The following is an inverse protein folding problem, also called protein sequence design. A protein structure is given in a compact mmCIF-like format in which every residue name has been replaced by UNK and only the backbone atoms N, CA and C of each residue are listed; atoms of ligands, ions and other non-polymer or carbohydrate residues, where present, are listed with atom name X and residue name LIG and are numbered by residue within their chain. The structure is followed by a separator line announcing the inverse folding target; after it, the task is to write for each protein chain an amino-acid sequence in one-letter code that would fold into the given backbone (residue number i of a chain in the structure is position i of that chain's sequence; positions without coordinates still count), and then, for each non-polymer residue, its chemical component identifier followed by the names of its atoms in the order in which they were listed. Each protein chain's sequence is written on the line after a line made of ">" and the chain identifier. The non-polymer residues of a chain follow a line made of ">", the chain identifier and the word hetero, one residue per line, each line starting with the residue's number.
data_IF_837495475291
#
_entry.id   IF_837495475291
#
_cell.length_a   1.000
_cell.length_b   1.000
_cell.length_c   1.000
_cell.angle_alpha   90.00
_cell.angle_beta   90.00
_cell.angle_gamma   90.00
#
_symmetry.space_group_name_H-M   'P 1'
#
loop_
_entity.id
_entity.type
_entity.pdbx_description
1 polymer ?
#
# COMPACT_ATOMS: atom_id res chain seq x y z
N UNK A 1 3.01 -9.21 -0.41
CA UNK A 1 2.04 -8.39 -1.70
C UNK A 1 2.12 -6.86 -1.35
N UNK A 2 2.17 -6.03 -0.44
CA UNK A 2 2.62 -4.83 -0.73
C UNK A 2 3.01 -4.39 0.87
N UNK A 3 4.55 -4.20 0.99
CA UNK A 3 4.96 -4.14 2.12
C UNK A 3 5.00 -2.63 2.38
N UNK A 4 4.73 -1.39 1.46
CA UNK A 4 4.68 0.12 1.87
C UNK A 4 3.61 0.51 0.89
N UNK A 5 3.29 1.77 1.19
CA UNK A 5 2.45 2.37 0.27
C UNK A 5 2.77 2.56 -1.00
N UNK A 6 4.00 2.64 -0.78
CA UNK A 6 4.35 3.28 -2.61
C UNK A 6 3.98 2.06 -3.19
N UNK A 7 4.19 0.66 -2.76
CA UNK A 7 3.80 -0.36 -3.46
C UNK A 7 2.31 -0.65 -4.18
N UNK A 8 1.68 0.28 -4.15
CA UNK A 8 0.17 0.39 -4.49
C UNK A 8 -0.01 -0.14 -5.68
N UNK A 9 0.83 -0.03 -6.92
CA UNK A 9 0.86 -0.54 -8.11
C UNK A 9 0.58 -1.97 -7.91
N UNK A 10 -0.17 -2.65 -8.78
CA UNK A 10 -0.19 -4.01 -8.45
C UNK A 10 1.13 -4.65 -9.41
N UNK A 11 1.85 -4.00 -10.24
CA UNK A 11 3.42 -4.59 -11.54
C UNK A 11 4.28 -3.75 -10.29
N UNK A 12 4.04 -3.11 -9.19
CA UNK A 12 5.39 -3.07 -8.14
C UNK A 12 4.94 -4.42 -7.27
N UNK A 13 5.34 -5.32 -7.76
CA UNK A 13 6.05 -6.55 -6.53
C UNK A 13 7.51 -6.46 -6.36
N UNK A 14 8.07 -7.32 -5.16
CA UNK A 14 9.52 -7.51 -4.78
C UNK A 14 10.34 -8.28 -5.56
N UNK A 15 11.44 -8.37 -5.81
CA UNK A 15 12.11 -8.98 -6.48
C UNK A 15 11.91 -10.32 -5.25
N UNK A 16 11.76 -10.64 -4.32
CA UNK A 16 11.47 -11.35 -3.23
C UNK A 16 10.14 -12.47 -3.42
N UNK A 17 9.56 -11.98 -4.04
CA UNK A 17 8.35 -13.37 -4.59
C UNK A 17 8.85 -14.32 -5.60
N UNK A 18 9.01 -15.34 -4.87
CA UNK A 18 8.94 -16.73 -5.59
C UNK A 18 7.70 -16.58 -6.82
N UNK A 19 6.95 -16.35 -6.70
CA UNK A 19 5.90 -16.49 -7.61
C UNK A 19 4.65 -14.90 -8.03
N UNK A 20 5.53 -13.82 -8.53
CA UNK A 20 5.47 -12.71 -8.88
C UNK A 20 4.04 -12.52 -9.62
N UNK A 21 4.20 -12.79 -10.84
CA UNK A 21 1.91 -13.41 -11.71
C UNK A 21 1.63 -13.56 -9.90
N UNK A 22 1.50 -14.41 -9.71
CA UNK A 22 0.84 -14.78 -8.30
C UNK A 22 0.24 -13.78 -7.45
N UNK A 23 1.50 -13.05 -7.25
CA UNK A 23 1.35 -11.58 -6.40
C UNK A 23 0.35 -10.85 -6.92
N UNK A 24 0.84 -10.08 -8.50
CA UNK A 24 0.25 -9.43 -9.67
C UNK A 24 -0.89 -9.54 -9.37
N UNK A 25 -1.57 -10.99 -9.34
CA UNK A 25 -3.29 -11.28 -9.36
C UNK A 25 -3.85 -11.03 -8.24
N UNK A 26 -3.20 -11.60 -7.29
CA UNK A 26 -4.02 -11.12 -6.15
C UNK A 26 -3.80 -9.70 -5.87
N UNK A 27 -2.83 -9.26 -5.50
CA UNK A 27 -2.76 -7.70 -5.91
C UNK A 27 -4.45 -6.73 -6.41
N UNK A 28 -4.48 -7.18 -7.70
CA UNK A 28 -5.14 -6.42 -8.47
C UNK A 28 -7.24 -6.62 -8.07
N UNK A 29 -7.25 -8.11 -7.58
CA UNK A 29 -8.26 -8.56 -7.09
C UNK A 29 -8.52 -7.85 -5.84
N UNK A 30 -7.91 -7.91 -4.82
CA UNK A 30 -7.57 -7.53 -3.49
C UNK A 30 -8.01 -5.98 -3.52
N UNK A 31 -7.07 -5.01 -4.54
CA UNK A 31 -7.63 -3.24 -4.18
C UNK A 31 -8.55 -3.35 -4.99
N UNK A 32 -8.64 -4.06 -6.18
CA UNK A 32 -10.34 -3.88 -7.11
C UNK A 32 -12.07 -4.29 -5.72
N UNK A 33 -11.59 -4.99 -5.00
CA UNK A 33 -13.00 -5.62 -3.76
C UNK A 33 -12.48 -4.07 -2.59
N UNK A 34 -11.23 -3.73 -2.16
CA UNK A 34 -11.21 -3.25 -0.96
C UNK A 34 -11.33 -1.61 -1.16
N UNK A 35 -11.27 -0.95 -2.54
CA UNK A 35 -11.58 0.07 -3.27
C UNK A 35 -13.34 0.59 -2.76
N UNK A 36 -13.40 -0.43 -3.68
CA UNK A 36 -15.33 -0.58 -3.92
C UNK A 36 -15.76 -1.00 -1.94
N UNK A 37 -15.52 -2.10 -1.64
CA UNK A 37 -15.57 -1.93 0.13
C UNK A 37 -15.46 -0.70 1.05
N UNK A 38 -14.00 0.37 0.55
CA UNK A 38 -13.82 1.09 1.43
C UNK A 38 -13.00 0.59 2.72
N UNK A 39 -12.00 -0.66 2.39
CA UNK A 39 -11.20 -0.91 3.36
C UNK A 39 -10.18 0.05 3.94
N UNK A 40 -9.50 -0.65 4.86
CA UNK A 40 -8.46 0.59 5.33
C UNK A 40 -7.45 -0.57 5.47
N UNK A 41 -6.15 -0.44 4.68
CA UNK A 41 -4.71 -1.17 4.64
C UNK A 41 -3.98 -0.75 5.97
N UNK A 42 -3.27 -1.35 6.38
CA UNK A 42 -2.92 -1.79 7.42
C UNK A 42 -1.12 -1.90 7.05
N UNK A 43 -0.25 -1.41 7.47
CA UNK A 43 1.35 -1.80 6.71
C UNK A 43 2.23 -2.09 7.78
N UNK A 44 3.24 -2.96 7.94
CA UNK A 44 4.15 -2.99 8.97
C UNK A 44 5.47 -2.56 8.71
N UNK A 45 6.22 -2.25 7.35
CA UNK A 45 7.13 -2.48 6.74
C UNK A 45 7.17 -0.69 5.74
N UNK A 46 6.01 -0.14 5.95
CA UNK A 46 5.52 1.20 6.14
C UNK A 46 6.33 2.18 6.97
N UNK A 47 7.36 2.71 6.81
CA UNK A 47 7.96 3.66 7.34
C UNK A 47 7.35 4.99 7.86
N UNK A 48 6.52 5.92 7.28
CA UNK A 48 5.74 6.43 7.54
C UNK A 48 3.50 6.25 8.02
N UNK A 49 3.53 5.22 7.20
CA UNK A 49 1.90 5.27 7.82
C UNK A 49 2.07 4.09 8.14
N UNK A 50 1.03 3.79 9.31
CA UNK A 50 0.56 2.46 9.77
C UNK A 50 -0.72 1.77 9.21
N UNK A 51 -1.65 2.69 8.53
CA UNK A 51 -3.13 2.78 8.00
C UNK A 51 -3.16 3.60 7.00
N UNK A 52 -3.81 3.57 5.82
CA UNK A 52 -4.37 4.36 4.27
C UNK A 52 -5.12 3.86 4.42
N UNK A 53 -6.75 4.32 3.55
CA UNK A 53 -7.58 4.95 3.47
C UNK A 53 -7.41 5.16 1.74
N UNK A 54 -7.46 4.42 0.83
CA UNK A 54 -7.67 5.56 -0.62
C UNK A 54 -9.62 5.41 -0.97
N UNK A 55 -9.80 6.61 -1.64
CA UNK A 55 -11.01 6.93 -2.21
C UNK A 55 -11.32 5.37 -3.24
N UNK A 56 -12.68 5.20 -3.83
CA UNK A 56 -12.75 4.04 -4.74
C UNK A 56 -12.53 4.18 -5.75
N UNK A 57 -11.46 5.53 -6.45
CA UNK A 57 -10.54 5.22 -7.57
C UNK A 57 -9.34 4.90 -7.08
N UNK A 58 -9.02 4.29 -6.21
CA UNK A 58 -7.62 4.10 -5.48
C UNK A 58 -6.36 5.44 -5.57
N UNK A 59 -6.83 6.82 -6.02
CA UNK A 59 -5.66 7.62 -6.35
C UNK A 59 -5.74 8.87 -4.91
N UNK A 60 -6.93 9.16 -4.25
CA UNK A 60 -6.42 10.15 -3.23
C UNK A 60 -6.99 9.10 -2.40
N UNK A 61 -5.65 9.55 -1.22
CA UNK A 61 -5.84 9.38 0.50
C UNK A 61 -7.24 10.06 1.26
N UNK A 62 -7.95 9.51 1.03
CA UNK A 62 -9.34 9.91 2.31
C UNK A 62 -8.75 9.77 3.67
N UNK A 63 -8.19 8.62 4.63
CA UNK A 63 -8.15 8.48 5.59
C UNK A 63 -6.33 7.89 5.96
N UNK A 64 -5.79 8.66 6.83
CA UNK A 64 -4.39 7.86 7.15
C UNK A 64 -4.40 7.83 8.93
N UNK A 65 -3.39 7.00 8.45
CA UNK A 65 -2.73 7.32 10.48
C UNK A 65 -1.12 7.10 10.51
N UNK A 66 -0.12 7.88 10.89
CA UNK A 66 0.91 8.03 11.00
C UNK A 66 1.61 7.44 11.82
N UNK A 67 3.08 7.20 11.66
CA UNK A 67 3.52 6.27 12.09
C UNK A 67 3.63 7.32 13.53
N UNK A 68 4.28 6.85 15.03
CA UNK A 68 4.44 7.70 16.11
C UNK A 68 5.87 8.11 16.34
N UNK A 69 6.49 6.74 15.68
CA UNK A 69 8.64 6.76 15.02
C UNK A 69 8.14 7.62 13.64
N UNK A 70 9.77 8.28 14.28
CA UNK A 70 10.01 9.44 13.15
C UNK A 70 11.03 8.39 12.27
N UNK A 71 10.56 8.65 10.99
CA UNK A 71 10.93 7.55 10.48
C UNK A 71 12.34 7.77 10.07
N UNK A 72 13.43 6.97 9.80
CA UNK A 72 15.10 7.30 9.51
C UNK A 72 15.07 8.19 8.87
N UNK A 73 14.36 7.73 7.21
CA UNK A 73 15.05 8.54 6.16
C UNK A 73 13.63 9.52 5.78
N UNK A 74 14.15 10.47 5.27
CA UNK A 74 13.23 11.13 5.08
C UNK A 74 12.74 11.35 3.72
N UNK A 75 11.47 11.54 3.64
CA UNK A 75 11.24 11.45 1.94
C UNK A 75 11.43 12.97 1.75
N UNK A 76 12.19 12.81 0.26
CA UNK A 76 12.50 13.68 -0.35
C UNK A 76 11.51 14.19 -0.73
N UNK A 77 11.22 15.57 -0.30
CA UNK A 77 10.57 16.58 -1.05
C UNK A 77 10.26 16.72 -2.42
N UNK A 78 9.20 16.35 -3.02
CA UNK A 78 8.90 16.42 -3.96
C UNK A 78 8.35 17.65 -4.62
#
# INVERSE_FOLDING_TARGET
>A
LMPTHAHQNPLWVLAYDDYPMTSIFAKDRILAEAYQGNYKFIFYHDAYYRMIQWDQAGKEIISELKREAKPKVPLLNK
#
